data_IF_179417291002
#
_entry.id   IF_179417291002
#
_cell.length_a   1.000
_cell.length_b   1.000
_cell.length_c   1.000
_cell.angle_alpha   90.00
_cell.angle_beta   90.00
_cell.angle_gamma   90.00
#
_symmetry.space_group_name_H-M   'P 1'
#
loop_
_entity.id
_entity.type
_entity.pdbx_description
1 polymer ?
#
# COMPACT_ATOMS: atom_id res chain seq x y z
N UNK A 1 -15.95 -2.18 -8.90
CA UNK A 1 -14.87 -2.31 -9.41
C UNK A 1 -13.85 -3.13 -8.66
N UNK A 2 -13.35 -3.81 -9.66
CA UNK A 2 -11.84 -4.57 -9.16
C UNK A 2 -11.66 -4.11 -8.25
N UNK A 3 -11.42 -4.74 -6.88
CA UNK A 3 -10.15 -4.49 -6.03
C UNK A 3 -8.36 -3.77 -6.33
N UNK A 4 -8.14 -5.28 -7.73
CA UNK A 4 -7.00 -4.85 -8.19
C UNK A 4 -6.99 -3.49 -9.50
N UNK A 5 -8.09 -3.01 -9.73
CA UNK A 5 -8.42 -1.98 -10.59
C UNK A 5 -8.06 -0.62 -9.48
N UNK A 6 -9.12 -0.80 -8.05
CA UNK A 6 -8.60 0.42 -6.89
C UNK A 6 -7.28 0.74 -6.73
N UNK A 7 -6.51 -0.48 -6.48
CA UNK A 7 -4.72 -0.50 -6.29
C UNK A 7 -4.50 0.61 -7.24
N UNK A 8 -4.55 -0.26 -8.47
CA UNK A 8 -3.90 0.39 -9.97
C UNK A 8 -4.15 1.83 -10.17
N UNK A 9 -5.51 2.27 -9.49
CA UNK A 9 -6.15 3.69 -10.24
C UNK A 9 -5.27 4.96 -8.99
N UNK A 10 -4.89 3.97 -7.40
CA UNK A 10 -4.23 4.58 -6.36
C UNK A 10 -2.86 4.97 -6.90
N UNK A 11 -2.22 3.62 -7.50
CA UNK A 11 -0.60 3.99 -7.90
C UNK A 11 -0.29 5.10 -9.14
N UNK A 12 -1.31 5.34 -10.24
CA UNK A 12 -0.85 5.87 -11.33
C UNK A 12 -0.62 7.53 -10.79
N UNK A 13 -1.57 8.24 -10.30
CA UNK A 13 -1.04 9.29 -9.47
C UNK A 13 -0.01 9.69 -9.12
N UNK A 14 0.37 8.78 -8.33
CA UNK A 14 2.44 8.72 -7.59
C UNK A 14 2.77 8.94 -8.37
N UNK A 15 2.55 7.68 -9.18
CA UNK A 15 3.85 7.86 -10.65
C UNK A 15 3.90 9.03 -11.36
N UNK A 16 2.47 9.37 -12.07
CA UNK A 16 2.67 10.70 -12.48
C UNK A 16 2.56 11.50 -12.34
N UNK A 17 2.94 12.05 -10.52
CA UNK A 17 3.30 13.07 -9.59
C UNK A 17 5.62 13.23 -10.01
N UNK A 18 5.87 12.28 -9.70
CA UNK A 18 7.12 11.82 -10.25
C UNK A 18 7.70 11.86 -11.37
N UNK A 19 6.80 11.34 -12.08
CA UNK A 19 7.41 12.14 -13.72
C UNK A 19 7.52 13.37 -14.18
N UNK A 20 6.35 13.90 -13.74
CA UNK A 20 6.03 15.66 -13.37
C UNK A 20 7.01 16.42 -12.24
N UNK A 21 7.68 15.87 -12.12
CA UNK A 21 8.91 16.58 -11.09
C UNK A 21 10.44 16.19 -11.41
N UNK A 22 10.75 15.92 -12.46
CA UNK A 22 12.33 15.99 -12.95
C UNK A 22 13.00 17.19 -11.98
N UNK A 23 14.15 16.52 -11.75
CA UNK A 23 15.50 16.95 -10.70
C UNK A 23 16.47 16.48 -10.73
N UNK A 24 17.35 17.50 -11.43
CA UNK A 24 18.95 17.38 -11.82
C UNK A 24 19.90 16.61 -10.67
N UNK A 25 19.06 16.93 -9.85
CA UNK A 25 19.95 16.54 -8.13
C UNK A 25 19.57 15.82 -7.73
N UNK A 26 18.50 14.95 -7.99
CA UNK A 26 17.58 13.46 -7.55
C UNK A 26 18.49 12.48 -7.89
N UNK A 27 19.32 12.40 -8.62
CA UNK A 27 20.18 10.71 -8.64
C UNK A 27 19.09 10.02 -9.83
N UNK A 28 18.10 10.61 -10.39
CA UNK A 28 17.33 9.35 -11.17
C UNK A 28 16.05 9.24 -10.22
N UNK A 29 15.86 9.44 -8.87
CA UNK A 29 15.02 8.57 -7.83
C UNK A 29 13.69 8.90 -8.51
N UNK A 30 13.36 10.48 -8.59
CA UNK A 30 12.10 10.30 -8.98
C UNK A 30 11.45 9.20 -10.09
N UNK A 31 12.46 9.14 -11.34
CA UNK A 31 12.00 8.05 -12.29
C UNK A 31 11.93 6.70 -12.12
N UNK A 32 13.17 6.60 -11.38
CA UNK A 32 12.63 4.94 -10.29
C UNK A 32 12.02 5.09 -9.30
N UNK A 33 11.28 5.58 -9.04
CA UNK A 33 9.65 5.26 -8.01
C UNK A 33 8.86 5.69 -9.08
N UNK A 34 9.04 6.36 -10.12
CA UNK A 34 7.82 6.37 -11.06
C UNK A 34 7.72 5.33 -11.83
N UNK A 35 9.10 4.68 -12.38
CA UNK A 35 8.72 3.02 -12.87
C UNK A 35 8.71 2.11 -11.88
N UNK A 36 9.57 1.60 -10.73
CA UNK A 36 8.56 1.05 -9.96
C UNK A 36 7.02 0.93 -9.64
N UNK A 37 6.54 2.28 -9.14
CA UNK A 37 4.93 2.34 -9.16
C UNK A 37 4.03 1.88 -10.98
N UNK A 38 4.30 1.76 -11.34
CA UNK A 38 4.11 1.86 -13.07
C UNK A 38 3.85 0.29 -12.68
N UNK A 39 4.95 -0.28 -13.02
CA UNK A 39 5.13 -1.50 -12.97
C UNK A 39 4.50 -2.80 -11.73
N UNK A 40 3.94 -2.18 -10.59
CA UNK A 40 3.00 -2.12 -9.34
C UNK A 40 2.15 -2.32 -9.62
N UNK A 41 1.71 -1.33 -10.82
CA UNK A 41 0.10 -0.81 -11.40
C UNK A 41 -0.48 -1.95 -12.26
N UNK A 42 0.71 -2.27 -12.83
CA UNK A 42 0.65 -3.24 -14.18
C UNK A 42 0.62 -4.52 -13.48
N UNK A 43 1.29 -4.81 -12.82
CA UNK A 43 1.24 -6.21 -12.32
C UNK A 43 -0.12 -6.60 -11.55
N UNK A 44 -0.51 -5.41 -10.78
CA UNK A 44 -1.55 -5.47 -10.19
C UNK A 44 -3.27 -5.92 -10.40
N UNK A 45 -3.21 -5.24 -11.64
CA UNK A 45 -4.00 -5.76 -12.38
C UNK A 45 -3.89 -6.94 -13.69
N UNK A 46 -2.86 -7.79 -13.28
CA UNK A 46 -2.96 -9.49 -14.08
C UNK A 46 -2.99 -10.20 -13.02
N UNK A 47 -3.35 -9.63 -11.53
CA UNK A 47 -4.04 -10.29 -10.27
C UNK A 47 -5.85 -10.47 -10.27
N UNK A 48 -5.70 -11.78 -9.94
CA UNK A 48 -7.78 -11.71 -9.21
C UNK A 48 -7.74 -11.61 -8.04
N UNK A 49 -8.72 -11.20 -8.04
CA UNK A 49 -9.07 -10.41 -7.06
C UNK A 49 -9.60 -11.45 -5.41
N UNK A 50 -9.09 -13.26 -5.24
CA UNK A 50 -9.08 -14.46 -4.58
C UNK A 50 -7.63 -13.91 -4.30
N UNK A 51 -6.73 -13.40 -5.13
CA UNK A 51 -5.01 -13.72 -4.64
C UNK A 51 -5.08 -13.35 -3.19
N UNK A 52 -4.32 -14.27 -2.54
CA UNK A 52 -3.74 -14.32 -0.99
C UNK A 52 -4.09 -12.56 -0.43
N UNK A 53 -3.02 -11.81 -0.76
CA UNK A 53 -2.16 -10.49 -0.48
C UNK A 53 -3.44 -9.28 -0.89
N UNK A 54 -4.45 -9.35 -1.55
CA UNK A 54 -5.67 -8.72 -1.99
C UNK A 54 -6.82 -9.34 -0.87
N UNK A 55 -6.92 -10.43 -0.76
CA UNK A 55 -7.96 -10.82 0.57
C UNK A 55 -7.80 -9.96 1.56
N UNK A 56 -5.90 -10.43 2.36
CA UNK A 56 -5.48 -9.49 3.46
C UNK A 56 -5.69 -8.16 3.67
N UNK A 57 -5.49 -7.46 2.47
CA UNK A 57 -5.93 -5.86 2.13
C UNK A 57 -7.41 -5.80 2.70
N UNK A 58 -8.27 -6.54 2.08
CA UNK A 58 -9.86 -6.81 2.01
C UNK A 58 -10.25 -6.93 3.20
N UNK A 59 -9.70 -7.86 4.01
CA UNK A 59 -9.89 -8.38 5.77
C UNK A 59 -9.45 -6.87 6.63
N UNK A 60 -8.42 -6.23 5.89
CA UNK A 60 -7.98 -5.22 6.70
C UNK A 60 -8.66 -3.76 6.77
N UNK A 61 -9.48 -4.20 5.68
CA UNK A 61 -10.36 -2.71 5.39
C UNK A 61 -9.90 -1.91 4.03
N UNK A 62 -8.78 -1.90 3.69
CA UNK A 62 -8.32 -1.53 2.47
C UNK A 62 -9.25 -0.59 1.56
N UNK A 63 -10.35 -1.28 1.07
CA UNK A 63 -11.55 -1.41 0.14
C UNK A 63 -12.48 -0.81 0.52
N UNK A 64 -12.72 0.52 0.82
CA UNK A 64 -14.21 0.88 1.04
C UNK A 64 -14.83 2.10 0.58
N UNK A 65 -15.90 2.22 0.18
CA UNK A 65 -16.36 3.31 -0.75
C UNK A 65 -16.14 3.21 -1.81
N UNK A 66 -15.34 3.05 -2.64
CA UNK A 66 -15.07 2.32 -4.22
C UNK A 66 -13.66 2.66 -4.17
N UNK A 67 -12.94 2.82 -3.27
CA UNK A 67 -11.92 3.57 -3.50
C UNK A 67 -10.29 2.52 -2.52
N UNK A 68 -9.58 2.30 -2.65
CA UNK A 68 -7.97 1.78 -2.27
C UNK A 68 -7.67 2.94 -1.31
N UNK A 69 -7.76 2.52 0.49
CA UNK A 69 -6.78 3.30 1.44
C UNK A 69 -5.82 2.08 2.29
N UNK A 70 -4.49 2.52 1.76
CA UNK A 70 -3.51 1.94 2.77
C UNK A 70 -3.56 2.09 3.81
N UNK A 71 -4.20 2.92 4.39
CA UNK A 71 -4.07 3.55 5.63
C UNK A 71 -2.21 4.49 5.98
N UNK A 72 -2.08 5.85 6.53
CA UNK A 72 -0.76 6.10 6.58
C UNK A 72 0.76 5.91 6.34
N UNK A 73 0.68 4.32 7.36
CA UNK A 73 1.88 3.39 6.81
C UNK A 73 2.08 2.87 5.27
N UNK A 74 0.94 2.26 4.67
CA UNK A 74 0.83 1.89 3.42
C UNK A 74 1.44 3.22 2.50
N UNK A 75 0.46 4.45 3.09
CA UNK A 75 0.87 5.76 2.01
C UNK A 75 1.98 6.17 2.07
N UNK A 76 2.86 6.11 2.81
CA UNK A 76 4.52 6.00 3.30
C UNK A 76 5.16 5.13 2.29
N UNK A 77 4.68 3.97 2.85
CA UNK A 77 5.46 3.13 1.70
C UNK A 77 5.28 3.02 0.00
N UNK A 78 4.04 3.80 -0.49
CA UNK A 78 4.11 4.06 -1.67
C UNK A 78 4.88 5.15 -1.88
N UNK A 79 4.72 6.53 -1.16
CA UNK A 79 5.39 7.78 -1.58
C UNK A 79 7.18 7.33 -1.26
N UNK A 80 7.32 6.48 -0.84
CA UNK A 80 9.12 6.08 -0.94
C UNK A 80 9.15 5.10 -1.63
N UNK A 81 8.56 3.87 -2.32
CA UNK A 81 8.79 2.89 -3.13
C UNK A 81 9.81 3.45 -3.97
N UNK A 82 10.70 2.54 -4.11
CA UNK A 82 11.93 2.50 -4.87
C UNK A 82 12.60 4.11 -4.87
N UNK A 83 12.47 4.76 -4.09
CA UNK A 83 13.07 6.42 -3.97
C UNK A 83 14.34 5.84 -3.46
N UNK A 84 14.87 5.36 -2.80
CA UNK A 84 16.42 5.41 -2.40
C UNK A 84 17.38 4.09 -3.20
N UNK A 85 16.46 2.82 -3.40
CA UNK A 85 17.48 1.97 -3.73
C UNK A 85 15.78 1.38 -4.64
N UNK A 86 16.13 0.19 -5.45
CA UNK A 86 15.52 -0.45 -6.53
C UNK A 86 14.95 -1.52 -5.96
N UNK A 87 15.53 -2.01 -4.92
CA UNK A 87 15.19 -3.72 -4.48
C UNK A 87 13.62 -4.21 -4.54
N UNK A 88 13.52 -5.08 -4.67
CA UNK A 88 11.93 -5.68 -4.33
C UNK A 88 11.55 -5.65 -5.47
N UNK A 89 9.86 -6.23 -6.33
CA UNK A 89 9.40 -6.30 -7.26
C UNK A 89 8.24 -5.62 -6.78
N UNK A 90 7.07 -5.87 -7.53
CA UNK A 90 5.49 -5.60 -7.29
C UNK A 90 4.83 -6.41 -6.61
N UNK A 91 5.55 -7.61 -6.45
CA UNK A 91 4.46 -8.26 -5.02
C UNK A 91 5.29 -7.99 -4.01
N UNK A 92 6.42 -7.46 -3.74
CA UNK A 92 7.24 -7.08 -2.76
C UNK A 92 6.44 -6.05 -1.84
N UNK A 93 5.73 -4.91 -2.44
CA UNK A 93 4.93 -3.89 -2.15
C UNK A 93 3.48 -3.96 -2.05
N UNK A 94 2.86 -5.17 -2.42
CA UNK A 94 2.07 -5.42 -2.13
C UNK A 94 1.99 -5.81 -0.78
N UNK A 95 2.31 -7.24 -0.55
CA UNK A 95 3.20 -7.58 0.51
C UNK A 95 3.31 -7.06 2.11
N UNK A 96 4.18 -5.93 1.81
CA UNK A 96 4.47 -4.68 2.40
C UNK A 96 2.82 -4.12 2.89
N UNK A 97 2.43 -3.60 1.30
CA UNK A 97 0.71 -3.24 2.10
C UNK A 97 0.08 -3.96 2.80
N UNK A 98 -0.27 -4.86 2.48
CA UNK A 98 -0.65 -5.77 3.75
C UNK A 98 -0.83 -6.01 4.80
N UNK A 99 0.90 -6.15 5.17
CA UNK A 99 1.13 -5.49 6.42
C UNK A 99 1.38 -4.83 7.30
N UNK A 100 1.28 -3.41 6.26
CA UNK A 100 0.94 -2.38 6.76
C UNK A 100 -0.55 -2.15 7.64
N UNK A 101 -1.26 -2.42 6.48
CA UNK A 101 -2.68 -2.35 6.74
C UNK A 101 -3.52 -3.51 7.77
N UNK A 102 -2.76 -4.38 7.90
CA UNK A 102 -3.03 -5.51 9.06
C UNK A 102 -2.71 -5.21 10.75
N UNK A 103 -1.54 -3.93 10.45
CA UNK A 103 -0.41 -3.57 11.48
C UNK A 103 -1.58 -2.70 12.36
N UNK A 104 -2.66 -1.66 10.69
CA UNK A 104 -3.09 -1.06 11.20
C UNK A 104 -4.73 -1.24 12.02
N UNK A 105 -5.26 -2.21 11.48
CA UNK A 105 -6.25 -2.76 11.93
C UNK A 105 -6.25 -3.39 13.19
N UNK A 106 -5.01 -3.74 13.80
CA UNK A 106 -4.92 -4.08 15.31
C UNK A 106 -5.11 -2.77 15.78
N UNK A 107 -4.24 -2.06 15.51
CA UNK A 107 -4.53 -0.54 16.83
C UNK A 107 -5.67 0.05 16.72
N UNK A 108 -6.34 -0.41 16.02
CA UNK A 108 -8.40 0.27 16.01
C UNK A 108 -8.87 -0.66 16.65
N UNK A 109 -8.75 -1.65 16.87
CA UNK A 109 -9.09 -2.77 17.84
C UNK A 109 -9.21 -2.82 19.21
N UNK A 110 -9.84 -1.65 20.52
CA UNK A 110 -9.55 -1.92 21.73
C UNK A 110 -9.40 -3.04 22.41
N UNK A 111 -8.21 -3.23 23.30
CA UNK A 111 -7.82 -4.24 23.70
C UNK A 111 -8.54 -4.56 24.65
N UNK A 112 -9.49 -5.65 25.06
CA UNK A 112 -10.20 -5.74 26.48
C UNK A 112 -9.40 -5.72 27.74
N UNK A 113 -10.17 -4.90 28.29
CA UNK A 113 -9.10 -4.77 29.53
C UNK A 113 -9.73 -5.93 30.67
N UNK A 114 -8.28 -6.78 30.40
CA UNK A 114 -8.68 -7.94 31.64
C UNK A 114 -8.47 -7.21 32.99
N UNK A 115 -9.68 -7.85 33.77
CA UNK A 115 -9.09 -7.92 35.34
C UNK A 115 -8.59 -6.52 35.67
N UNK A 116 -10.01 -5.94 36.39
CA UNK A 116 -10.00 -5.21 37.71
C UNK A 116 -10.89 -6.01 38.58
N UNK A 117 -10.56 -7.44 39.05
CA UNK A 117 -10.87 -8.14 39.99
C UNK A 117 -11.09 -7.10 41.19
N UNK A 118 -12.38 -6.37 41.62
CA UNK A 118 -13.12 -6.23 43.09
C UNK A 118 -12.49 -7.14 43.92
N UNK A 119 -11.73 -6.79 44.33
CA UNK A 119 -11.48 -7.13 45.85
C UNK A 119 -12.19 -6.56 46.72
N UNK A 120 -13.54 -7.43 47.56
CA UNK A 120 -14.39 -6.71 48.63
C UNK A 120 -13.62 -6.54 50.04
#
# INVERSE_FOLDING_TARGET
>A
MLRTCMIADYLRPYAQWRINRPDPCDDGRNARAAIGLIDAAAYVNELDDSERVIVRMAIAGCFTLGRFNPGAEGEKVIRFWHYDDASGGPADLLETLADCAERGLRTTVPRPREGQTTMA
#
